data_IF_119003921968
#
_entry.id   IF_119003921968
#
_cell.length_a   1.000
_cell.length_b   1.000
_cell.length_c   1.000
_cell.angle_alpha   90.00
_cell.angle_beta   90.00
_cell.angle_gamma   90.00
#
_symmetry.space_group_name_H-M   'P 1'
#
loop_
_entity.id
_entity.type
_entity.pdbx_description
1 polymer ?
#
# COMPACT_ATOMS: atom_id res chain seq x y z
N UNK A 1 36.40 -45.71 -15.89
CA UNK A 1 36.41 -44.48 -17.05
C UNK A 1 35.85 -44.01 -17.25
N UNK A 2 35.16 -42.64 -16.96
CA UNK A 2 35.71 -41.47 -17.51
C UNK A 2 34.51 -40.89 -16.50
N UNK A 3 35.14 -40.00 -15.44
CA UNK A 3 34.70 -38.73 -14.98
C UNK A 3 35.19 -37.60 -15.91
N UNK A 4 34.64 -36.61 -16.13
CA UNK A 4 35.16 -35.25 -16.32
C UNK A 4 34.26 -34.44 -17.20
N UNK A 5 34.32 -33.35 -16.64
CA UNK A 5 33.91 -32.20 -16.68
C UNK A 5 31.97 -31.53 -16.99
N UNK A 6 31.94 -31.33 -15.50
CA UNK A 6 30.82 -29.87 -15.56
C UNK A 6 31.66 -28.93 -14.49
N UNK A 7 32.31 -28.64 -14.88
CA UNK A 7 32.94 -27.29 -14.06
C UNK A 7 33.60 -26.33 -15.01
N UNK A 8 32.79 -25.15 -15.74
CA UNK A 8 33.38 -24.25 -16.41
C UNK A 8 32.13 -23.69 -16.99
N UNK A 9 31.08 -23.04 -16.51
CA UNK A 9 30.23 -22.12 -16.75
C UNK A 9 29.67 -21.08 -15.45
N UNK A 10 30.36 -20.29 -14.82
CA UNK A 10 29.99 -20.06 -13.83
C UNK A 10 31.15 -18.47 -13.31
N UNK A 11 32.01 -18.27 -14.50
CA UNK A 11 33.07 -17.49 -14.54
C UNK A 11 33.16 -16.57 -15.68
N UNK A 12 31.66 -16.29 -16.62
CA UNK A 12 31.95 -15.03 -17.36
C UNK A 12 30.90 -14.00 -16.76
N UNK A 13 30.00 -13.62 -16.11
CA UNK A 13 29.25 -12.81 -15.61
C UNK A 13 29.96 -11.62 -15.00
N UNK A 14 31.11 -11.52 -14.31
CA UNK A 14 31.79 -11.02 -13.12
C UNK A 14 32.28 -9.95 -14.07
N UNK A 15 32.27 -9.80 -15.28
CA UNK A 15 32.96 -8.88 -15.81
C UNK A 15 32.39 -7.56 -16.97
N UNK A 16 30.87 -7.52 -16.71
CA UNK A 16 30.94 -5.98 -17.28
C UNK A 16 30.06 -5.04 -16.54
N UNK A 17 30.11 -5.29 -15.25
CA UNK A 17 30.03 -3.97 -13.73
C UNK A 17 31.18 -4.06 -13.62
N UNK A 18 31.85 -2.48 -14.84
CA UNK A 18 32.76 -1.69 -14.48
C UNK A 18 31.80 -0.31 -15.46
N UNK A 19 31.29 -0.04 -14.63
CA UNK A 19 30.49 1.39 -14.53
C UNK A 19 31.61 2.23 -14.22
N UNK A 20 32.32 3.40 -15.01
CA UNK A 20 33.07 4.01 -14.49
C UNK A 20 32.26 4.78 -13.14
N UNK A 21 32.77 4.71 -12.04
CA UNK A 21 32.78 5.33 -11.27
C UNK A 21 33.29 6.88 -11.56
N UNK A 22 32.52 7.39 -12.36
CA UNK A 22 32.28 9.09 -12.38
C UNK A 22 33.01 9.45 -10.84
N UNK A 23 33.58 10.34 -10.97
CA UNK A 23 34.52 11.02 -9.62
C UNK A 23 33.27 11.34 -9.05
N UNK A 24 32.57 11.12 -7.57
CA UNK A 24 31.44 11.57 -6.39
C UNK A 24 31.86 12.99 -6.91
N UNK A 25 30.57 13.52 -7.66
CA UNK A 25 30.51 14.86 -8.02
C UNK A 25 30.42 15.36 -6.81
N UNK A 26 31.19 16.53 -6.48
CA UNK A 26 30.73 17.58 -5.36
C UNK A 26 29.72 17.40 -5.11
N UNK A 27 29.24 17.20 -3.93
CA UNK A 27 27.49 17.59 -3.11
C UNK A 27 27.38 19.01 -3.30
N UNK A 28 26.35 19.28 -3.98
CA UNK A 28 26.32 21.18 -4.75
C UNK A 28 25.17 21.19 -3.50
N UNK A 29 25.47 22.09 -2.36
CA UNK A 29 25.32 22.78 -1.61
C UNK A 29 24.29 23.96 -1.48
N UNK A 30 24.28 24.34 -2.89
CA UNK A 30 23.37 25.88 -3.27
C UNK A 30 21.97 25.35 -2.91
N UNK A 31 20.90 25.44 -2.38
CA UNK A 31 19.77 25.70 -1.46
C UNK A 31 18.99 25.97 -2.84
N UNK A 32 19.34 27.03 -3.66
CA UNK A 32 18.51 27.19 -4.79
C UNK A 32 18.69 26.36 -5.95
N UNK A 33 19.64 25.92 -6.38
CA UNK A 33 19.71 24.97 -6.89
C UNK A 33 19.07 23.80 -7.01
N UNK A 34 18.90 23.01 -5.76
CA UNK A 34 18.42 21.99 -4.93
C UNK A 34 16.88 22.36 -5.39
N UNK A 35 16.65 23.30 -4.81
CA UNK A 35 15.25 23.66 -4.89
C UNK A 35 14.63 23.80 -6.51
N UNK A 36 15.17 24.42 -7.40
CA UNK A 36 14.83 24.14 -8.31
C UNK A 36 14.65 22.72 -9.11
N UNK A 37 15.79 22.16 -8.87
CA UNK A 37 16.16 20.60 -9.06
C UNK A 37 14.46 20.27 -8.69
N UNK A 38 14.68 20.17 -7.26
CA UNK A 38 13.22 19.46 -6.69
C UNK A 38 12.03 19.47 -7.26
N UNK A 39 12.21 21.19 -7.46
CA UNK A 39 10.41 21.99 -8.14
C UNK A 39 10.35 20.98 -9.15
N UNK A 40 11.39 20.84 -10.45
CA UNK A 40 11.38 20.43 -11.53
C UNK A 40 10.93 18.92 -11.74
N UNK A 41 11.94 18.31 -11.13
CA UNK A 41 11.66 16.84 -10.80
C UNK A 41 9.98 16.25 -10.31
N UNK A 42 8.93 17.26 -9.31
CA UNK A 42 8.21 16.75 -9.01
C UNK A 42 7.05 16.88 -9.99
N UNK A 43 7.31 18.52 -10.45
CA UNK A 43 6.43 18.52 -11.65
C UNK A 43 6.70 17.84 -13.03
N UNK A 44 7.40 17.57 -13.20
CA UNK A 44 8.08 16.62 -14.33
C UNK A 44 7.60 14.95 -14.01
N UNK A 45 7.59 14.74 -12.80
CA UNK A 45 7.53 12.76 -12.26
C UNK A 45 6.34 12.71 -11.75
N UNK A 46 5.89 13.39 -10.99
CA UNK A 46 4.57 12.92 -9.61
C UNK A 46 3.57 12.88 -10.29
N UNK A 47 2.97 12.11 -10.55
CA UNK A 47 1.40 11.37 -11.38
C UNK A 47 0.27 12.28 -10.95
N UNK A 48 0.37 13.08 -9.47
CA UNK A 48 -1.18 13.28 -9.32
C UNK A 48 -1.34 14.99 -9.08
N UNK A 49 -0.37 15.88 -9.97
CA UNK A 49 -0.69 17.29 -9.90
C UNK A 49 -1.80 17.78 -10.56
N UNK A 50 -2.32 17.12 -11.69
CA UNK A 50 -3.71 17.57 -12.27
C UNK A 50 -4.60 16.97 -11.35
N UNK A 51 -4.64 15.53 -11.08
CA UNK A 51 -6.06 15.13 -10.23
C UNK A 51 -6.05 15.49 -9.05
N UNK A 52 -5.27 16.23 -8.08
CA UNK A 52 -5.38 16.67 -7.14
C UNK A 52 -5.85 18.26 -6.99
N UNK A 53 -5.73 18.69 -8.38
CA UNK A 53 -5.57 20.14 -8.80
C UNK A 53 -4.67 21.03 -8.30
N UNK A 54 -3.52 20.83 -7.67
CA UNK A 54 -2.12 21.31 -6.96
C UNK A 54 -1.45 22.22 -7.91
N UNK A 55 -1.69 23.70 -7.44
CA UNK A 55 -1.21 24.55 -8.22
C UNK A 55 0.61 24.71 -7.81
N UNK A 56 1.13 23.59 -8.36
CA UNK A 56 2.77 23.62 -8.28
C UNK A 56 3.93 24.82 -8.23
N UNK A 57 3.45 25.58 -9.46
CA UNK A 57 4.01 27.16 -9.73
C UNK A 57 3.40 27.89 -8.53
N UNK A 58 2.53 27.72 -8.09
CA UNK A 58 1.93 28.61 -6.85
C UNK A 58 3.09 28.38 -5.47
N UNK A 59 3.74 26.76 -5.53
CA UNK A 59 4.16 26.65 -4.44
C UNK A 59 5.72 26.75 -4.20
N UNK A 60 5.70 26.71 -6.05
CA UNK A 60 7.80 27.57 -6.11
C UNK A 60 7.46 28.74 -5.75
N UNK A 61 6.63 29.69 -6.07
CA UNK A 61 6.45 31.51 -5.89
C UNK A 61 6.48 31.71 -4.40
N UNK A 62 5.70 30.91 -3.28
CA UNK A 62 5.59 30.64 -1.92
C UNK A 62 6.69 30.64 -1.46
N UNK A 63 7.82 29.47 -1.83
CA UNK A 63 9.05 28.95 -1.43
C UNK A 63 10.20 29.65 -1.49
N UNK A 64 10.22 30.30 -3.22
CA UNK A 64 11.58 30.72 -3.21
C UNK A 64 11.88 31.84 -2.28
N UNK A 65 11.28 32.45 -2.09
CA UNK A 65 12.19 33.77 -1.28
C UNK A 65 12.09 32.85 0.40
N UNK A 66 11.75 31.82 0.41
CA UNK A 66 12.46 30.87 2.34
C UNK A 66 13.42 30.36 1.98
N UNK A 67 13.61 29.88 0.63
CA UNK A 67 15.16 29.41 0.43
C UNK A 67 16.20 30.33 -0.03
N UNK A 68 16.26 31.34 -0.41
CA UNK A 68 16.95 32.20 -1.00
C UNK A 68 17.07 32.84 0.88
N UNK A 69 16.19 32.65 1.81
CA UNK A 69 16.84 33.64 3.22
C UNK A 69 17.19 32.43 3.89
N UNK A 70 16.98 31.25 3.55
CA UNK A 70 17.69 29.88 4.05
C UNK A 70 19.28 30.03 4.51
N UNK A 71 19.83 30.01 6.19
CA UNK A 71 20.92 29.84 6.46
C UNK A 71 21.40 28.31 6.89
N UNK A 72 20.63 27.75 6.99
CA UNK A 72 21.19 26.09 7.12
C UNK A 72 20.13 25.41 6.12
N UNK A 73 21.16 23.66 6.20
CA UNK A 73 20.54 22.89 5.55
C UNK A 73 19.41 22.59 6.68
N UNK A 74 18.82 22.30 7.68
CA UNK A 74 17.88 22.27 8.53
C UNK A 74 16.69 23.25 8.28
N UNK A 75 16.91 24.48 7.99
CA UNK A 75 15.75 25.49 7.43
C UNK A 75 15.39 24.87 6.11
N UNK A 76 16.45 24.54 4.90
CA UNK A 76 15.91 24.69 3.53
C UNK A 76 15.49 23.08 3.88
N UNK A 77 15.94 21.90 3.76
CA UNK A 77 14.85 20.47 4.66
C UNK A 77 13.33 21.12 4.94
N UNK A 78 12.97 22.23 6.57
CA UNK A 78 11.74 21.93 6.31
C UNK A 78 10.88 22.63 5.25
N UNK A 79 11.69 23.78 4.80
CA UNK A 79 11.11 24.04 3.07
C UNK A 79 10.82 23.30 2.46
N UNK A 80 11.45 22.21 2.50
CA UNK A 80 10.88 20.91 0.89
C UNK A 80 9.91 20.51 1.66
N UNK A 81 9.90 19.95 3.36
CA UNK A 81 8.75 19.63 3.51
C UNK A 81 7.76 20.00 3.59
N UNK A 82 7.67 21.81 3.40
CA UNK A 82 6.36 22.34 3.41
C UNK A 82 5.94 22.44 1.75
N UNK A 83 6.77 22.19 0.80
CA UNK A 83 6.65 21.61 -0.54
C UNK A 83 5.89 20.14 -0.48
N UNK A 84 6.44 19.26 -0.05
CA UNK A 84 5.94 18.07 0.05
C UNK A 84 4.61 17.63 0.77
N UNK A 85 4.25 18.63 1.82
CA UNK A 85 3.03 18.97 2.39
C UNK A 85 1.67 18.96 1.30
N UNK A 86 2.12 19.90 0.46
CA UNK A 86 1.14 20.58 -0.66
C UNK A 86 0.91 18.95 -1.52
N UNK A 87 1.30 18.12 -1.41
CA UNK A 87 0.76 16.77 -2.63
C UNK A 87 0.42 15.47 -1.43
N UNK A 88 -0.29 16.23 -0.43
CA UNK A 88 -1.42 15.23 0.29
C UNK A 88 -1.20 13.71 -0.02
N UNK A 89 0.40 13.45 0.01
CA UNK A 89 0.20 12.02 -0.30
C UNK A 89 0.92 11.03 0.47
N UNK A 90 0.57 9.83 0.92
CA UNK A 90 1.48 9.01 1.97
C UNK A 90 2.36 8.34 1.02
N UNK A 91 2.70 8.46 -0.12
CA UNK A 91 3.63 7.84 -0.97
C UNK A 91 4.70 8.69 -0.56
N UNK A 92 5.14 10.20 -0.21
CA UNK A 92 6.04 10.95 -0.31
C UNK A 92 6.52 11.27 0.94
N UNK A 93 7.96 11.10 0.62
CA UNK A 93 8.30 11.07 1.89
C UNK A 93 10.18 11.84 1.92
N UNK A 94 11.37 11.95 2.69
CA UNK A 94 11.88 12.91 2.19
C UNK A 94 13.45 12.26 2.83
N UNK A 95 14.53 11.63 2.63
CA UNK A 95 15.24 11.56 3.47
C UNK A 95 16.93 12.48 3.60
N UNK A 96 17.21 12.98 4.72
CA UNK A 96 18.68 13.66 4.67
C UNK A 96 19.68 12.66 5.47
N UNK A 97 20.78 13.01 5.74
CA UNK A 97 21.65 12.46 6.42
C UNK A 97 21.47 12.83 8.06
N UNK A 98 20.57 13.86 8.40
CA UNK A 98 20.13 14.15 10.02
C UNK A 98 18.34 13.81 9.63
N UNK A 99 17.84 13.60 9.02
CA UNK A 99 16.13 13.84 9.15
C UNK A 99 15.68 13.11 8.19
N UNK A 100 14.64 12.64 8.59
CA UNK A 100 13.75 12.38 7.29
C UNK A 100 12.06 12.55 8.02
N UNK A 101 11.59 12.80 6.63
CA UNK A 101 10.04 13.26 6.77
C UNK A 101 9.25 12.30 6.13
N UNK A 102 8.01 12.16 6.20
CA UNK A 102 6.75 11.50 5.50
C UNK A 102 5.42 12.13 5.93
N UNK A 103 5.02 12.22 4.75
CA UNK A 103 3.90 12.54 4.78
C UNK A 103 2.52 11.51 4.93
N UNK A 104 1.70 12.33 5.97
CA UNK A 104 0.63 11.32 6.87
C UNK A 104 -0.53 12.31 6.45
N UNK A 105 -0.82 13.29 5.46
CA UNK A 105 -2.21 13.85 5.34
C UNK A 105 -3.47 13.07 4.96
N UNK A 106 -3.18 11.82 4.26
CA UNK A 106 -4.06 11.08 3.77
C UNK A 106 -4.94 10.21 5.10
N UNK A 107 -4.50 9.94 6.23
CA UNK A 107 -4.99 9.87 7.58
C UNK A 107 -6.12 10.90 7.88
N UNK A 108 -6.39 11.92 6.79
CA UNK A 108 -7.12 13.21 7.37
C UNK A 108 -8.09 13.46 6.43
N UNK A 109 -9.46 13.47 7.07
CA UNK A 109 -10.55 14.59 6.05
C UNK A 109 -10.21 15.65 4.89
N UNK A 110 -11.06 16.77 4.20
CA UNK A 110 -10.80 17.31 3.77
C UNK A 110 -10.43 18.53 4.41
N UNK A 111 -11.48 18.50 5.71
CA UNK A 111 -11.59 19.66 7.05
C UNK A 111 -10.08 19.30 8.00
N UNK A 112 -9.40 18.61 7.59
CA UNK A 112 -8.11 18.24 8.62
C UNK A 112 -8.76 17.56 10.13
N UNK A 113 -9.85 16.52 9.71
CA UNK A 113 -9.91 15.62 10.77
C UNK A 113 -9.59 14.12 10.69
N UNK A 114 -8.43 13.89 11.60
CA UNK A 114 -8.66 12.60 11.20
C UNK A 114 -9.77 11.40 11.32
N UNK A 115 -9.60 10.06 10.04
CA UNK A 115 -9.86 9.36 10.08
C UNK A 115 -9.90 8.31 11.44
N UNK A 116 -11.19 8.01 11.28
CA UNK A 116 -11.23 6.91 12.60
C UNK A 116 -10.23 5.43 12.35
N UNK A 117 -9.44 5.57 13.75
CA UNK A 117 -8.99 4.17 13.27
C UNK A 117 -9.77 2.82 13.17
N UNK A 118 -10.49 2.48 13.86
CA UNK A 118 -12.06 1.37 13.68
C UNK A 118 -10.55 -0.36 13.68
N UNK A 119 -9.87 0.07 14.54
CA UNK A 119 -9.17 -1.28 14.95
C UNK A 119 -8.53 -1.50 16.18
N UNK A 120 -8.54 -2.24 17.30
CA UNK A 120 -7.90 -2.46 18.05
C UNK A 120 -7.54 -3.90 18.19
N UNK A 121 -6.65 -4.81 17.63
CA UNK A 121 -5.91 -5.81 17.94
C UNK A 121 -6.28 -6.28 19.17
N UNK A 122 -6.39 -5.73 19.83
CA UNK A 122 -5.76 -6.78 21.47
C UNK A 122 -7.88 -7.02 21.62
N UNK A 123 -8.44 -6.25 21.10
CA UNK A 123 -9.86 -6.61 21.15
C UNK A 123 -10.44 -7.69 20.04
N UNK A 124 -9.86 -7.12 18.80
CA UNK A 124 -10.17 -8.70 17.80
C UNK A 124 -9.76 -9.73 18.27
N UNK A 125 -8.24 -9.77 18.95
CA UNK A 125 -8.18 -11.20 19.22
C UNK A 125 -8.64 -11.71 20.47
N UNK A 126 -9.43 -10.79 21.00
CA UNK A 126 -10.39 -11.70 21.62
C UNK A 126 -11.90 -12.26 21.59
N UNK A 127 -11.91 -12.16 20.41
CA UNK A 127 -13.17 -13.01 19.04
C UNK A 127 -12.81 -14.39 18.97
N UNK A 128 -11.31 -14.68 18.37
CA UNK A 128 -10.62 -15.84 18.43
C UNK A 128 -10.49 -17.01 19.60
N UNK A 129 -11.33 -17.92 19.90
CA UNK A 129 -11.67 -19.05 21.08
C UNK A 129 -10.45 -19.75 21.24
N UNK A 130 -9.81 -20.35 19.71
CA UNK A 130 -8.27 -21.21 20.72
C UNK A 130 -7.20 -20.30 19.96
N UNK A 131 -6.02 -20.79 20.04
CA UNK A 131 -4.47 -20.30 19.84
C UNK A 131 -4.70 -19.31 18.69
N UNK A 132 -4.38 -18.24 19.06
CA UNK A 132 -4.21 -17.66 17.93
C UNK A 132 -2.85 -17.29 17.40
N UNK A 133 -2.71 -18.22 16.07
CA UNK A 133 -1.83 -18.91 15.24
C UNK A 133 -0.99 -17.53 14.67
N UNK A 134 0.30 -17.40 14.63
CA UNK A 134 0.98 -16.21 14.39
C UNK A 134 1.87 -16.74 13.34
N UNK A 135 2.11 -16.42 12.37
CA UNK A 135 3.17 -16.88 11.68
C UNK A 135 3.56 -15.61 10.68
N UNK A 136 5.36 -15.16 11.72
CA UNK A 136 5.94 -14.28 11.78
C UNK A 136 4.82 -12.98 12.67
N UNK A 137 5.25 -11.65 12.39
CA UNK A 137 4.49 -10.61 13.08
C UNK A 137 3.74 -10.31 12.10
N UNK A 138 3.55 -10.95 11.01
CA UNK A 138 2.30 -10.42 9.69
C UNK A 138 1.43 -10.72 9.37
N UNK A 139 1.00 -11.99 9.62
CA UNK A 139 0.13 -12.86 9.52
C UNK A 139 -0.67 -13.80 10.48
N UNK A 140 -1.55 -13.81 10.98
CA UNK A 140 -2.68 -14.27 12.11
C UNK A 140 -3.91 -14.73 12.19
N UNK A 141 -4.24 -16.00 12.52
CA UNK A 141 -5.27 -16.58 12.02
C UNK A 141 -5.84 -17.23 12.89
N UNK A 142 -7.10 -17.89 12.70
CA UNK A 142 -7.80 -18.73 14.19
C UNK A 142 -9.38 -18.92 13.47
N UNK A 143 -9.91 -19.51 14.69
CA UNK A 143 -11.86 -19.81 14.56
C UNK A 143 -12.16 -18.76 15.49
N UNK A 144 -13.37 -18.13 14.87
CA UNK A 144 -14.17 -17.56 15.79
C UNK A 144 -15.32 -18.39 16.08
N UNK A 145 -15.74 -18.88 16.83
CA UNK A 145 -17.04 -19.51 17.50
C UNK A 145 -18.65 -18.50 17.89
N UNK A 146 -19.88 -18.78 16.79
CA UNK A 146 -20.75 -18.13 17.22
C UNK A 146 -22.01 -19.01 16.71
N UNK A 147 -22.92 -19.33 17.96
CA UNK A 147 -23.64 -19.64 17.72
C UNK A 147 -24.26 -21.07 16.46
N UNK A 148 -23.19 -21.98 17.20
CA UNK A 148 -23.03 -23.56 16.49
C UNK A 148 -22.61 -23.28 15.21
N UNK A 149 -21.89 -21.97 14.93
CA UNK A 149 -20.73 -21.46 13.20
C UNK A 149 -19.40 -21.59 13.97
N UNK A 150 -18.66 -22.03 12.42
CA UNK A 150 -17.43 -21.58 13.04
C UNK A 150 -17.00 -20.55 11.21
N UNK A 151 -16.39 -19.49 12.59
CA UNK A 151 -15.75 -18.82 11.05
C UNK A 151 -14.40 -19.05 10.78
N UNK A 152 -13.46 -18.71 9.80
CA UNK A 152 -11.97 -18.45 10.16
C UNK A 152 -11.65 -17.36 10.42
N UNK A 153 -11.03 -16.97 10.74
CA UNK A 153 -10.61 -15.22 10.79
C UNK A 153 -8.95 -15.27 10.83
N UNK A 154 -8.38 -14.04 9.79
CA UNK A 154 -7.28 -14.12 8.95
C UNK A 154 -6.99 -12.78 8.88
N UNK A 155 -6.46 -12.63 9.95
CA UNK A 155 -5.68 -10.97 9.99
C UNK A 155 -3.98 -10.94 9.21
N UNK A 156 -3.92 -9.85 8.09
CA UNK A 156 -2.72 -9.97 7.73
C UNK A 156 -2.41 -8.36 7.96
N UNK A 157 -1.24 -8.26 8.89
CA UNK A 157 -1.15 -6.85 8.92
C UNK A 157 0.07 -6.22 7.51
N UNK A 158 0.36 -6.93 6.70
CA UNK A 158 0.77 -5.91 5.85
C UNK A 158 1.41 -7.17 4.66
N UNK A 159 1.44 -6.43 3.64
CA UNK A 159 2.06 -7.35 2.20
C UNK A 159 3.55 -7.23 2.04
N UNK A 160 4.77 -7.22 2.78
CA UNK A 160 5.79 -7.17 2.82
C UNK A 160 6.40 -8.75 2.64
N UNK A 161 5.32 -9.36 3.75
CA UNK A 161 5.23 -11.31 3.57
C UNK A 161 4.18 -11.75 2.39
N UNK A 162 4.89 -12.40 1.49
CA UNK A 162 4.63 -13.12 0.84
C UNK A 162 3.91 -14.82 1.13
N UNK A 163 3.04 -14.80 1.46
CA UNK A 163 2.47 -16.52 1.57
C UNK A 163 3.43 -18.22 0.78
N UNK A 164 3.88 -18.45 1.85
CA UNK A 164 4.62 -19.78 1.72
C UNK A 164 3.81 -21.32 1.46
N UNK A 165 3.85 -21.69 0.76
CA UNK A 165 3.07 -22.94 1.12
C UNK A 165 2.93 -23.45 2.39
N UNK A 166 3.74 -23.07 3.38
CA UNK A 166 3.80 -23.85 4.86
C UNK A 166 2.32 -22.92 5.48
N UNK A 167 2.20 -21.95 4.96
CA UNK A 167 1.38 -20.91 5.50
C UNK A 167 0.41 -21.27 5.21
N UNK A 168 -0.11 -21.83 4.11
CA UNK A 168 -1.45 -22.35 3.39
C UNK A 168 -1.64 -23.90 3.95
N UNK A 169 -0.27 -24.55 4.51
CA UNK A 169 -0.63 -25.96 5.64
C UNK A 169 -1.27 -25.69 6.79
N UNK A 170 -1.11 -24.63 7.45
CA UNK A 170 -1.62 -23.90 8.66
C UNK A 170 -3.36 -23.32 8.43
N UNK A 171 -3.00 -22.75 7.51
CA UNK A 171 -4.50 -22.15 7.51
C UNK A 171 -5.87 -22.68 6.22
N UNK A 172 -5.09 -23.64 5.76
CA UNK A 172 -6.34 -24.23 4.63
C UNK A 172 -7.51 -25.54 5.79
N UNK A 173 -6.85 -26.12 6.77
CA UNK A 173 -7.87 -26.63 7.67
C UNK A 173 -8.74 -26.25 7.98
N UNK A 174 -8.50 -24.90 8.78
CA UNK A 174 -9.48 -23.89 8.98
C UNK A 174 -10.54 -23.48 7.98
N UNK A 175 -9.66 -23.05 7.14
CA UNK A 175 -10.71 -22.10 6.05
C UNK A 175 -11.87 -23.47 5.06
N UNK A 176 -11.21 -24.92 5.82
CA UNK A 176 -12.18 -25.43 4.89
C UNK A 176 -13.25 -26.22 5.41
N UNK A 177 -12.97 -26.36 7.15
CA UNK A 177 -14.00 -26.49 8.08
C UNK A 177 -15.22 -25.17 8.44
N UNK A 178 -14.46 -23.70 7.88
CA UNK A 178 -15.24 -22.79 8.38
C UNK A 178 -16.38 -22.57 7.51
N UNK A 179 -17.78 -22.16 7.87
CA UNK A 179 -18.82 -21.32 7.29
C UNK A 179 -18.40 -19.94 6.85
N UNK A 180 -17.44 -19.66 6.66
CA UNK A 180 -17.34 -17.96 6.13
C UNK A 180 -15.66 -17.68 6.62
N UNK A 181 -15.16 -16.40 5.75
CA UNK A 181 -14.02 -15.65 6.21
C UNK A 181 -14.07 -14.51 7.20
N UNK A 182 -13.59 -14.31 7.61
CA UNK A 182 -13.24 -12.92 8.25
C UNK A 182 -12.29 -12.74 7.63
N UNK A 183 -11.68 -11.81 6.81
CA UNK A 183 -10.62 -11.05 6.31
C UNK A 183 -10.00 -10.33 6.85
N UNK A 184 -9.42 -9.64 7.50
CA UNK A 184 -9.26 -8.44 7.96
C UNK A 184 -7.88 -7.91 7.76
N UNK A 185 -7.52 -6.91 7.27
CA UNK A 185 -6.54 -6.09 6.46
C UNK A 185 -6.46 -4.78 7.27
N UNK A 186 -7.26 -4.46 8.38
CA UNK A 186 -7.15 -3.12 9.04
C UNK A 186 -5.88 -2.65 9.31
N UNK A 187 -5.25 -1.29 9.11
CA UNK A 187 -4.18 -0.77 9.15
C UNK A 187 -3.18 -1.79 8.57
N UNK A 188 -2.83 -2.39 7.64
CA UNK A 188 -2.26 -2.93 6.26
C UNK A 188 -1.60 -1.40 5.13
N UNK A 189 -0.55 -1.24 5.75
CA UNK A 189 -0.17 -0.30 4.97
C UNK A 189 0.61 -0.16 3.51
N UNK A 190 0.37 -1.77 3.13
CA UNK A 190 0.60 -2.30 1.70
C UNK A 190 2.11 -3.09 2.06
N UNK A 191 2.63 -3.28 0.88
CA UNK A 191 3.89 -3.57 0.41
C UNK A 191 4.09 -4.12 -0.98
N UNK A 192 4.48 -5.46 -1.16
CA UNK A 192 4.62 -6.14 -2.69
C UNK A 192 3.52 -6.06 -3.01
N UNK A 193 3.13 -5.44 -4.91
CA UNK A 193 1.76 -5.43 -5.45
C UNK A 193 1.94 -7.17 -5.97
N UNK A 194 2.88 -8.08 -6.16
CA UNK A 194 2.51 -9.01 -6.74
C UNK A 194 2.14 -10.30 -5.61
N UNK A 195 2.72 -9.81 -3.92
CA UNK A 195 2.23 -10.56 -3.23
C UNK A 195 0.68 -10.13 -2.80
N UNK A 196 0.16 -8.97 -2.84
CA UNK A 196 -1.39 -8.59 -2.56
C UNK A 196 -2.13 -9.32 -4.09
N UNK A 197 -1.73 -9.25 -5.19
CA UNK A 197 -2.40 -10.07 -6.34
C UNK A 197 -2.51 -11.66 -6.55
N UNK A 198 -1.67 -11.71 -6.25
CA UNK A 198 -1.59 -13.72 -6.08
C UNK A 198 -1.79 -13.86 -4.78
N UNK A 199 -1.98 -13.45 -3.51
CA UNK A 199 -2.99 -13.55 -2.59
C UNK A 199 -4.47 -13.99 -3.02
N UNK A 200 -4.91 -12.33 -3.82
CA UNK A 200 -5.95 -11.94 -4.21
C UNK A 200 -7.01 -13.48 -4.74
N UNK A 201 -6.21 -13.84 -5.63
CA UNK A 201 -6.06 -15.29 -7.05
C UNK A 201 -6.86 -16.38 -5.50
N UNK A 202 -6.65 -16.27 -4.59
CA UNK A 202 -7.53 -17.27 -3.63
C UNK A 202 -9.17 -17.58 -4.17
N UNK A 203 -9.49 -15.82 -4.43
CA UNK A 203 -10.90 -15.81 -4.52
C UNK A 203 -11.37 -15.68 -5.63
N UNK A 204 -11.16 -16.16 -6.49
CA UNK A 204 -11.37 -16.25 -8.20
C UNK A 204 -11.12 -17.65 -8.75
N UNK A 205 -12.40 -17.96 -9.54
CA UNK A 205 -11.74 -19.69 -10.33
C UNK A 205 -11.32 -19.33 -11.59
N UNK A 206 -11.32 -18.33 -12.49
CA UNK A 206 -10.92 -17.98 -13.32
C UNK A 206 -9.36 -16.26 -13.44
N UNK A 207 -8.97 -16.43 -14.71
CA UNK A 207 -8.33 -15.25 -14.85
C UNK A 207 -9.01 -14.30 -14.28
N UNK A 208 -9.18 -12.73 -14.02
CA UNK A 208 -10.12 -11.66 -13.78
C UNK A 208 -8.98 -10.23 -14.41
N UNK A 209 -9.58 -9.77 -14.88
CA UNK A 209 -9.28 -8.04 -14.50
C UNK A 209 -9.80 -7.79 -13.64
N UNK A 210 -8.83 -6.71 -13.15
CA UNK A 210 -8.79 -5.95 -11.57
C UNK A 210 -8.97 -4.66 -11.69
N UNK A 211 -8.19 -4.28 -12.69
CA UNK A 211 -7.64 -2.57 -12.86
C UNK A 211 -6.25 -2.81 -13.85
N UNK A 212 -6.00 -1.64 -13.81
CA UNK A 212 -4.96 -1.04 -15.08
C UNK A 212 -4.12 -0.14 -14.16
N UNK A 213 -2.67 -0.33 -14.85
CA UNK A 213 -1.42 0.65 -14.43
C UNK A 213 -1.32 1.45 -15.66
N UNK A 214 -0.37 2.37 -15.27
CA UNK A 214 0.08 3.54 -16.32
C UNK A 214 1.31 3.92 -16.05
N UNK A 215 2.65 3.98 -16.86
CA UNK A 215 3.84 4.01 -16.40
C UNK A 215 4.06 5.47 -17.05
N UNK A 216 4.73 6.16 -16.05
CA UNK A 216 5.30 7.75 -16.81
C UNK A 216 6.49 7.44 -17.65
N UNK A 217 6.33 7.82 -18.59
CA UNK A 217 6.97 8.02 -19.70
C UNK A 217 7.97 8.99 -20.40
N UNK A 218 7.35 10.17 -19.85
CA UNK A 218 8.15 11.64 -20.33
C UNK A 218 7.76 12.67 -19.05
N UNK A 219 8.10 13.84 -19.92
CA UNK A 219 8.20 14.52 -18.68
C UNK A 219 6.59 16.07 -18.78
N UNK A 220 5.80 15.84 -19.51
CA UNK A 220 4.39 16.09 -19.27
C UNK A 220 3.63 15.57 -18.54
N UNK A 221 2.62 16.43 -17.96
CA UNK A 221 1.86 15.45 -16.82
C UNK A 221 1.19 14.63 -17.35
N UNK A 222 1.04 14.41 -18.60
CA UNK A 222 0.13 13.67 -19.18
C UNK A 222 1.02 12.15 -20.50
N UNK A 223 2.09 12.54 -19.94
CA UNK A 223 2.91 11.43 -20.52
C UNK A 223 2.99 10.33 -19.83
N UNK A 224 1.87 9.45 -20.24
CA UNK A 224 1.99 8.17 -19.79
C UNK A 224 2.02 7.10 -20.91
N UNK A 225 2.20 5.92 -20.43
CA UNK A 225 1.76 4.78 -20.98
C UNK A 225 0.79 4.11 -21.48
N UNK A 226 0.78 3.73 -22.70
CA UNK A 226 -0.86 2.59 -22.76
C UNK A 226 -1.25 2.20 -21.64
N UNK A 227 -2.73 2.40 -20.81
CA UNK A 227 -3.07 1.22 -19.95
C UNK A 227 -2.77 -0.09 -19.95
N UNK A 228 -2.04 -0.98 -18.95
CA UNK A 228 -1.60 -2.25 -18.89
C UNK A 228 -2.69 -2.72 -18.15
N UNK A 229 -3.21 -3.88 -18.47
CA UNK A 229 -4.02 -4.43 -17.48
C UNK A 229 -3.42 -5.45 -16.53
N UNK A 230 -4.20 -5.57 -15.05
CA UNK A 230 -3.77 -6.02 -14.07
C UNK A 230 -5.03 -7.35 -13.82
N UNK A 231 -4.20 -8.16 -13.47
CA UNK A 231 -5.14 -9.24 -13.46
C UNK A 231 -4.89 -10.32 -12.08
N UNK A 232 -5.92 -10.72 -11.55
CA UNK A 232 -5.78 -11.82 -10.88
C UNK A 232 -5.74 -13.12 -11.35
N UNK A 233 -5.36 -14.00 -10.78
CA UNK A 233 -5.07 -15.57 -11.38
C UNK A 233 -5.46 -16.28 -10.23
N UNK A 234 -6.59 -17.55 -10.78
CA UNK A 234 -6.85 -18.47 -9.65
C UNK A 234 -5.67 -19.04 -9.04
N UNK A 235 -5.80 -19.15 -8.05
CA UNK A 235 -4.92 -20.48 -7.18
C UNK A 235 -5.14 -21.58 -6.75
N UNK A 236 -4.71 -22.95 -6.36
CA UNK A 236 -5.27 -23.65 -6.51
C UNK A 236 -5.99 -24.14 -4.53
N UNK A 237 -5.45 -22.90 -4.17
CA UNK A 237 -6.06 -23.03 -2.38
C UNK A 237 -7.75 -22.82 -2.29
N UNK A 238 -8.45 -22.02 -3.61
CA UNK A 238 -10.07 -21.79 -4.16
C UNK A 238 -10.78 -21.31 -2.84
N UNK A 239 -10.58 -20.67 -2.23
CA UNK A 239 -11.86 -19.11 -1.60
C UNK A 239 -12.76 -18.93 -2.07
N UNK A 240 -12.64 -18.96 -3.43
CA UNK A 240 -13.76 -18.68 -4.17
C UNK A 240 -15.71 -18.74 -3.41
N UNK A 241 -15.64 -19.98 -3.16
CA UNK A 241 -16.52 -20.68 -2.68
C UNK A 241 -17.11 -20.38 -1.09
N UNK A 242 -16.00 -19.69 -0.47
CA UNK A 242 -16.56 -19.41 0.68
C UNK A 242 -16.77 -17.83 0.82
N UNK A 243 -17.97 -17.76 1.30
CA UNK A 243 -18.71 -15.95 1.89
C UNK A 243 -17.29 -15.43 2.59
N UNK A 244 -17.03 -14.23 2.28
CA UNK A 244 -15.67 -13.69 2.52
C UNK A 244 -16.41 -12.04 3.25
N UNK A 245 -15.74 -11.79 4.41
CA UNK A 245 -16.01 -10.09 5.07
C UNK A 245 -14.45 -9.95 5.02
N UNK A 246 -14.37 -8.65 3.81
CA UNK A 246 -12.94 -8.11 3.55
C UNK A 246 -13.38 -6.89 4.96
N UNK A 247 -12.45 -6.98 5.72
CA UNK A 247 -12.45 -5.79 7.26
C UNK A 247 -11.14 -4.29 6.66
N UNK A 248 -11.94 -3.10 6.26
CA UNK A 248 -10.97 -2.26 5.70
C UNK A 248 -11.02 -0.80 6.68
N UNK A 249 -9.97 0.00 7.04
CA UNK A 249 -9.98 1.01 6.94
C UNK A 249 -9.38 2.08 6.94
N UNK A 250 -9.06 3.41 6.83
CA UNK A 250 -8.51 3.93 6.48
C UNK A 250 -6.86 4.26 6.46
N UNK A 251 -6.22 2.94 7.16
CA UNK A 251 -5.01 2.69 7.23
C UNK A 251 -4.88 1.40 6.37
N UNK A 252 -5.70 1.45 5.53
CA UNK A 252 -5.56 -0.04 4.39
C UNK A 252 -5.14 0.87 3.50
N UNK A 253 -3.54 0.86 2.74
CA UNK A 253 -3.30 1.60 2.02
C UNK A 253 -2.22 1.04 1.15
N UNK A 254 -2.11 1.69 -0.49
CA UNK A 254 -0.88 0.97 -1.39
C UNK A 254 -1.57 -0.44 -1.72
N UNK A 255 -0.73 -1.41 -1.51
CA UNK A 255 -0.78 -3.03 -2.18
C UNK A 255 -2.16 -3.51 -1.24
N UNK A 256 -2.83 -2.91 -0.36
CA UNK A 256 -3.55 -3.18 0.39
C UNK A 256 -4.74 -2.20 0.37
N UNK A 257 -4.69 -1.84 -0.97
CA UNK A 257 -6.14 -1.01 -1.31
C UNK A 257 -5.98 -1.26 -2.96
N UNK A 258 -5.21 -1.67 -3.60
CA UNK A 258 -4.97 -2.55 -4.48
C UNK A 258 -5.62 -4.03 -4.30
N UNK A 259 -5.23 -4.53 -3.46
CA UNK A 259 -6.02 -6.08 -3.27
C UNK A 259 -7.59 -5.48 -2.72
N UNK A 260 -7.95 -4.26 -1.82
CA UNK A 260 -9.55 -4.56 -1.64
C UNK A 260 -10.10 -3.98 -3.28
N UNK A 261 -9.35 -3.17 -4.24
CA UNK A 261 -9.52 -2.78 -5.21
C UNK A 261 -10.29 -4.22 -6.05
N UNK A 262 -9.49 -5.43 -6.14
CA UNK A 262 -9.03 -6.31 -7.00
C UNK A 262 -9.94 -7.47 -6.29
N UNK A 263 -11.03 -7.32 -5.22
CA UNK A 263 -11.43 -8.15 -4.49
C UNK A 263 -13.50 -7.67 -4.62
N UNK A 264 -13.06 -6.30 -5.02
CA UNK A 264 -14.53 -6.33 -5.41
C UNK A 264 -15.17 -6.70 -6.67
N UNK A 265 -14.60 -7.43 -7.62
CA UNK A 265 -14.50 -8.21 -8.51
C UNK A 265 -14.54 -9.64 -8.26
N UNK A 266 -14.57 -10.23 -6.81
CA UNK A 266 -14.56 -11.45 -6.34
C UNK A 266 -16.23 -11.37 -5.45
N UNK A 267 -16.83 -12.56 -6.36
CA UNK A 267 -18.48 -12.58 -6.31
C UNK A 267 -19.16 -13.09 -4.38
N UNK A 268 -18.10 -13.66 -3.95
CA UNK A 268 -18.02 -14.13 -2.76
C UNK A 268 -17.47 -13.34 -1.47
N UNK A 269 -16.95 -11.91 -1.94
CA UNK A 269 -16.55 -11.08 -0.67
C UNK A 269 -16.99 -9.88 -0.64
N UNK A 270 -17.56 -9.50 0.09
CA UNK A 270 -18.36 -7.95 0.90
C UNK A 270 -17.25 -7.32 1.87
N UNK A 271 -16.91 -6.24 1.28
CA UNK A 271 -15.99 -5.40 2.25
C UNK A 271 -16.61 -4.32 3.32
N UNK A 272 -16.68 -4.70 4.50
CA UNK A 272 -16.80 -4.18 5.22
C UNK A 272 -16.17 -2.91 6.44
N UNK A 273 -16.71 -1.99 6.90
CA UNK A 273 -15.92 -1.01 7.79
C UNK A 273 -15.31 0.25 7.09
N UNK A 274 -14.28 0.71 6.83
CA UNK A 274 -14.18 2.45 6.65
C UNK A 274 -13.45 2.32 5.01
N UNK A 275 -13.32 3.29 4.13
CA UNK A 275 -13.07 3.45 3.11
C UNK A 275 -11.52 3.27 3.70
N UNK A 276 -10.84 2.72 2.51
CA UNK A 276 -9.59 2.33 2.21
C UNK A 276 -8.18 3.61 2.51
N UNK A 277 -7.64 3.77 2.90
CA UNK A 277 -6.32 4.94 2.54
C UNK A 277 -6.11 5.25 1.29
N UNK A 278 -6.11 4.74 0.42
CA UNK A 278 -5.79 4.74 -1.20
C UNK A 278 -4.00 4.35 -1.21
N UNK A 279 -3.63 5.73 -1.93
CA UNK A 279 -1.89 5.22 -2.27
C UNK A 279 -2.24 4.44 -3.58
N UNK A 280 -2.80 5.06 -4.40
CA UNK A 280 -3.31 4.09 -5.92
C UNK A 280 -2.05 4.53 -6.99
N UNK A 281 -0.96 4.93 -6.14
CA UNK A 281 0.17 4.74 -7.55
C UNK A 281 1.65 4.20 -6.63
N UNK A 282 2.73 3.62 -7.89
CA UNK A 282 3.97 3.12 -7.28
C UNK A 282 5.13 4.70 -7.03
N UNK A 283 5.00 4.60 -5.62
CA UNK A 283 6.38 5.32 -5.54
C UNK A 283 7.92 5.32 -6.23
N UNK A 284 8.67 6.28 -6.60
CA UNK A 284 9.73 6.04 -7.34
C UNK A 284 10.62 7.37 -6.81
N UNK A 285 12.05 6.58 -6.31
CA UNK A 285 13.28 7.13 -5.63
C UNK A 285 14.05 8.07 -6.13
N UNK A 286 14.21 9.57 -6.32
CA UNK A 286 14.96 10.38 -6.79
C UNK A 286 16.08 11.34 -5.79
N UNK A 287 16.88 11.22 -6.63
CA UNK A 287 18.30 12.27 -5.59
C UNK A 287 18.25 13.44 -6.03
N UNK A 288 18.48 14.71 -5.12
CA UNK A 288 18.61 16.09 -5.13
C UNK A 288 20.53 16.18 -4.79
N UNK A 289 20.52 16.75 -6.03
CA UNK A 289 22.32 17.30 -6.10
C UNK A 289 22.77 17.29 -4.92
N UNK A 290 22.24 17.81 -3.79
CA UNK A 290 23.51 17.66 -2.39
C UNK A 290 23.20 15.99 -1.76
N UNK A 291 22.72 15.01 -2.79
CA UNK A 291 22.29 13.70 -2.13
C UNK A 291 21.48 13.27 -0.97
N UNK A 292 20.33 14.05 -0.72
CA UNK A 292 19.07 13.78 -0.63
C UNK A 292 18.28 13.02 -1.45
N UNK A 293 17.55 11.73 -0.52
CA UNK A 293 16.61 11.14 -1.25
C UNK A 293 15.07 12.29 -1.01
N UNK A 294 14.41 12.13 -2.18
CA UNK A 294 12.96 12.73 -2.07
C UNK A 294 12.41 10.98 -2.92
N UNK A 295 11.57 10.53 -2.47
CA UNK A 295 10.47 9.68 -2.82
C UNK A 295 9.00 10.03 -3.05
N UNK A 296 8.54 9.92 -4.50
CA UNK A 296 6.98 10.35 -4.39
C UNK A 296 6.33 9.36 -5.51
N UNK A 297 4.97 9.31 -5.80
CA UNK A 297 4.70 8.63 -7.02
C UNK A 297 4.64 9.22 -8.24
N UNK A 298 4.77 8.13 -9.21
CA UNK A 298 5.19 8.17 -10.69
C UNK A 298 4.39 7.43 -11.51
N UNK A 299 3.51 6.36 -11.00
CA UNK A 299 2.67 5.32 -12.00
C UNK A 299 1.57 5.22 -11.13
N UNK A 300 0.65 4.98 -12.14
CA UNK A 300 -0.69 5.63 -11.25
C UNK A 300 -1.61 4.13 -11.55
N UNK A 301 -1.96 3.96 -11.06
CA UNK A 301 -3.08 2.41 -10.62
C UNK A 301 -4.57 2.85 -10.73
N UNK A 302 -4.96 2.09 -11.68
CA UNK A 302 -6.94 2.40 -12.01
C UNK A 302 -7.46 0.71 -11.28
N UNK A 303 -9.11 1.11 -11.15
CA UNK A 303 -9.97 0.23 -11.09
C UNK A 303 -9.88 -0.10 -12.51
N UNK A 304 -11.09 -1.24 -13.31
CA UNK A 304 -11.21 -1.56 -14.25
C UNK A 304 -12.18 -1.11 -14.86
N UNK A 305 -12.45 0.88 -14.61
CA UNK A 305 -13.34 1.20 -15.14
C UNK A 305 -12.45 2.64 -15.61
N UNK A 306 -11.21 2.34 -15.24
CA UNK A 306 -10.13 3.25 -15.57
C UNK A 306 -10.52 4.83 -14.50
N UNK A 307 -10.79 4.76 -12.99
CA UNK A 307 -10.91 5.35 -12.27
C UNK A 307 -9.37 4.66 -11.39
N UNK A 308 -8.97 6.58 -11.03
CA UNK A 308 -7.76 6.72 -9.66
C UNK A 308 -8.14 5.90 -8.59
N UNK A 309 -7.55 5.00 -8.47
CA UNK A 309 -8.00 4.53 -6.88
C UNK A 309 -7.18 5.33 -5.66
N UNK A 310 -6.76 6.49 -5.50
CA UNK A 310 -5.66 7.41 -5.34
C UNK A 310 -6.21 7.54 -3.72
N UNK A 311 -7.86 7.86 -4.00
CA UNK A 311 -8.78 8.16 -2.89
C UNK A 311 -9.32 7.41 -1.93
N UNK A 312 -9.09 5.96 -2.34
CA UNK A 312 -9.39 4.78 -1.70
C UNK A 312 -10.96 3.85 -2.07
N UNK A 313 -10.89 2.75 -1.67
CA UNK A 313 -12.32 2.08 -1.85
C UNK A 313 -13.23 2.08 -1.24
N UNK A 314 -14.27 2.62 -1.29
CA UNK A 314 -15.36 2.92 -0.34
C UNK A 314 -16.38 1.24 -0.01
N UNK A 315 -16.49 0.77 1.22
CA UNK A 315 -16.92 -0.37 1.77
C UNK A 315 -18.20 -0.57 1.00
N UNK A 316 -18.40 -1.41 1.26
CA UNK A 316 -20.16 -2.35 0.82
C UNK A 316 -20.97 -2.04 1.88
N UNK A 317 -20.44 -2.10 3.12
CA UNK A 317 -21.11 -1.70 4.26
C UNK A 317 -20.59 -1.19 4.67
N UNK A 318 -20.92 0.00 5.56
CA UNK A 318 -19.75 1.33 6.14
C UNK A 318 -20.03 1.02 7.93
N UNK A 319 -19.29 1.04 8.78
CA UNK A 319 -19.50 0.10 9.81
C UNK A 319 -18.04 1.14 10.32
N UNK A 320 -18.37 1.99 11.82
CA UNK A 320 -17.41 2.34 12.81
C UNK A 320 -17.59 1.53 14.11
N UNK A 321 -16.26 1.23 14.72
CA UNK A 321 -16.16 1.00 16.05
C UNK A 321 -15.79 2.18 16.55
N UNK A 322 -15.93 2.72 17.51
CA UNK A 322 -15.84 3.81 18.94
C UNK A 322 -14.69 3.42 19.72
N UNK A 323 -14.10 4.14 20.30
CA UNK A 323 -13.21 4.07 21.18
C UNK A 323 -14.07 3.35 22.47
N UNK A 324 -15.46 3.77 22.91
CA UNK A 324 -16.32 3.16 23.92
C UNK A 324 -16.74 1.75 23.23
N UNK A 325 -16.71 1.34 22.11
CA UNK A 325 -16.98 -0.06 21.84
C UNK A 325 -15.49 -0.61 22.08
N UNK A 326 -14.51 -0.47 22.26
CA UNK A 326 -13.25 -0.96 22.42
C UNK A 326 -13.22 -1.15 23.84
N UNK A 327 -13.65 0.15 24.68
CA UNK A 327 -13.11 -0.22 25.73
C UNK A 327 -13.96 -1.16 26.28
N UNK A 328 -15.38 -1.64 25.67
CA UNK A 328 -16.38 -2.43 26.42
C UNK A 328 -15.65 -3.93 25.20
N UNK A 329 -15.00 -4.21 25.02
CA UNK A 329 -14.39 -5.06 24.35
C UNK A 329 -15.00 -5.76 23.09
N UNK A 330 -15.36 -4.98 22.83
CA UNK A 330 -16.49 -4.93 21.39
C UNK A 330 -15.91 -4.08 20.08
N UNK A 331 -16.34 -4.84 19.10
CA UNK A 331 -15.46 -4.32 17.90
C UNK A 331 -16.91 -4.66 16.60
N UNK A 332 -17.30 -3.38 16.79
CA UNK A 332 -18.22 -3.32 15.66
C UNK A 332 -18.77 -3.63 14.45
N UNK A 333 -17.35 -4.03 13.73
CA UNK A 333 -16.82 -4.23 12.25
C UNK A 333 -16.80 -5.64 12.48
N UNK A 334 -16.31 -6.38 13.23
CA UNK A 334 -16.22 -7.82 13.13
C UNK A 334 -17.97 -8.74 13.71
N UNK A 335 -18.46 -7.66 14.45
CA UNK A 335 -19.82 -8.34 14.88
C UNK A 335 -20.57 -7.78 13.37
N UNK A 336 -20.48 -7.12 12.93
CA UNK A 336 -21.05 -6.95 11.66
C UNK A 336 -21.06 -8.17 10.73
N UNK A 337 -19.71 -8.13 10.58
CA UNK A 337 -19.45 -9.81 9.72
C UNK A 337 -19.81 -10.62 9.98
N UNK A 338 -19.89 -10.86 11.37
CA UNK A 338 -21.01 -12.75 11.82
C UNK A 338 -21.95 -12.28 11.64
N UNK A 339 -22.82 -11.21 11.67
CA UNK A 339 -24.06 -11.04 11.34
C UNK A 339 -23.97 -11.15 9.42
N UNK A 340 -23.61 -11.12 8.80
CA UNK A 340 -23.81 -11.12 7.48
C UNK A 340 -23.59 -12.26 7.27
N UNK A 341 -22.34 -12.90 7.23
CA UNK A 341 -22.11 -14.50 7.56
C UNK A 341 -23.16 -15.42 7.79
N UNK A 342 -24.00 -14.87 8.49
CA UNK A 342 -24.93 -16.35 8.85
C UNK A 342 -26.31 -16.03 7.67
N UNK A 343 -26.26 -14.77 6.98
CA UNK A 343 -27.46 -14.71 5.89
C UNK A 343 -27.01 -15.56 4.91
#
# INVERSE_FOLDING_TARGET
>A
MKKIIISLLFASVALFSCEKYESIKKVDNDFKHNFEHFWTLVDEQYCYLDYKNINWKGVYDELLPRVEAAKTEQEFFNILCTALDHLKDGHVWMESHFKAYSCSTYLYDENGKKYPTNFDKSVARKYVEEVFHTIDSNLHFGEIKRNGRTFAYIYQADFEYEWQPNDYKYIKPIVEKADGIIFDIRNNPGGSGEAGLTLAGNWFDEKTHVGYHAIKNGKGHDDYSEFQALYCRPTSHKWSNKKTMLLTNRGVFSTANLFTCALKHAKNVTQIGGISGGGGAMPMTHYLPNGWIVVFPANMLFDVNKQHIENGIAPDIEVTSTDEDFDAGRDAIIERALVELKK
#
